data_IF_549737656061
#
_entry.id   IF_549737656061
#
_cell.length_a   1.000
_cell.length_b   1.000
_cell.length_c   1.000
_cell.angle_alpha   90.00
_cell.angle_beta   90.00
_cell.angle_gamma   90.00
#
_symmetry.space_group_name_H-M   'P 1'
#
loop_
_entity.id
_entity.type
_entity.pdbx_description
1 polymer ?
#
# COMPACT_ATOMS: atom_id res chain seq x y z
N UNK A 1 -63.58 -40.74 -18.98
CA UNK A 1 -64.32 -40.04 -19.06
C UNK A 1 -63.54 -38.70 -18.65
N UNK A 2 -63.26 -37.56 -19.51
CA UNK A 2 -63.30 -36.45 -19.67
C UNK A 2 -62.12 -35.64 -18.93
N UNK A 3 -61.34 -34.93 -19.54
CA UNK A 3 -60.50 -34.08 -19.66
C UNK A 3 -60.89 -32.43 -19.16
N UNK A 4 -59.80 -32.05 -18.58
CA UNK A 4 -59.71 -30.65 -18.78
C UNK A 4 -58.33 -29.79 -18.53
N UNK A 5 -57.71 -29.50 -19.67
CA UNK A 5 -56.39 -28.64 -19.52
C UNK A 5 -57.14 -27.43 -19.11
N UNK A 6 -56.25 -26.92 -18.31
CA UNK A 6 -55.93 -25.43 -17.82
C UNK A 6 -55.34 -24.61 -17.91
N UNK A 7 -55.19 -23.70 -19.39
CA UNK A 7 -54.04 -23.08 -20.31
C UNK A 7 -53.47 -21.77 -18.70
N UNK A 8 -52.43 -21.79 -18.60
CA UNK A 8 -51.57 -20.54 -17.97
C UNK A 8 -51.10 -20.06 -18.66
N UNK A 9 -50.95 -18.80 -18.92
CA UNK A 9 -50.83 -17.49 -20.58
C UNK A 9 -49.19 -16.96 -19.03
N UNK A 10 -48.13 -17.33 -19.28
CA UNK A 10 -47.28 -16.41 -18.72
C UNK A 10 -46.83 -15.05 -19.56
N UNK A 11 -47.70 -14.14 -18.83
CA UNK A 11 -47.30 -13.15 -19.23
C UNK A 11 -45.51 -12.07 -19.01
N UNK A 12 -45.29 -12.09 -20.00
CA UNK A 12 -43.61 -11.60 -20.18
C UNK A 12 -43.55 -10.22 -19.74
N UNK A 13 -43.15 -10.06 -18.26
CA UNK A 13 -42.68 -8.51 -18.30
C UNK A 13 -41.33 -8.75 -18.60
N UNK A 14 -41.02 -7.58 -19.79
CA UNK A 14 -39.85 -6.98 -20.34
C UNK A 14 -39.47 -5.80 -19.09
N UNK A 15 -38.45 -6.92 -18.60
CA UNK A 15 -37.36 -5.90 -18.14
C UNK A 15 -36.53 -4.67 -18.97
N UNK A 16 -36.82 -3.56 -18.60
CA UNK A 16 -36.55 -2.48 -19.37
C UNK A 16 -34.64 -2.63 -18.90
N UNK A 17 -33.62 -2.50 -19.77
CA UNK A 17 -32.17 -2.41 -19.13
C UNK A 17 -31.95 -0.78 -19.06
N UNK A 18 -32.09 0.25 -18.12
CA UNK A 18 -31.06 1.19 -18.04
C UNK A 18 -30.25 1.15 -18.67
N UNK A 19 -29.15 1.22 -19.79
CA UNK A 19 -28.00 1.78 -19.31
C UNK A 19 -27.51 2.84 -18.45
N UNK A 20 -26.68 2.51 -17.81
CA UNK A 20 -25.90 3.47 -16.80
C UNK A 20 -24.74 3.87 -17.99
N UNK A 21 -25.06 5.55 -18.41
CA UNK A 21 -23.57 5.45 -18.98
C UNK A 21 -22.51 6.10 -18.18
N UNK A 22 -21.48 5.60 -18.60
CA UNK A 22 -20.30 5.68 -17.72
C UNK A 22 -19.58 7.00 -18.34
N UNK A 23 -19.38 8.00 -17.74
CA UNK A 23 -18.82 8.75 -18.30
C UNK A 23 -17.43 9.02 -18.99
N UNK A 24 -16.95 9.57 -19.98
CA UNK A 24 -16.24 9.47 -21.19
C UNK A 24 -14.63 10.08 -20.54
N UNK A 25 -14.05 8.50 -20.66
CA UNK A 25 -12.42 8.35 -21.17
C UNK A 25 -12.35 9.72 -22.34
N UNK A 26 -11.91 10.90 -21.98
CA UNK A 26 -11.18 11.62 -23.41
C UNK A 26 -10.36 11.25 -23.72
N UNK A 27 -9.82 10.35 -24.92
CA UNK A 27 -8.57 10.11 -25.33
C UNK A 27 -7.59 11.53 -26.13
N UNK A 28 -6.68 11.68 -25.18
CA UNK A 28 -5.88 12.72 -25.86
C UNK A 28 -5.10 12.02 -27.25
N UNK A 29 -5.11 12.17 -28.06
CA UNK A 29 -4.41 12.01 -29.11
C UNK A 29 -3.02 12.73 -29.05
N UNK A 30 -1.80 12.04 -28.78
CA UNK A 30 -1.02 13.12 -28.75
C UNK A 30 -0.26 12.64 -30.44
N UNK A 31 -0.25 13.65 -31.42
CA UNK A 31 0.44 13.54 -32.51
C UNK A 31 1.75 13.76 -32.36
N UNK A 32 2.50 12.36 -32.71
CA UNK A 32 4.17 12.50 -32.82
C UNK A 32 4.38 13.29 -33.76
N UNK A 33 5.32 14.63 -33.78
CA UNK A 33 5.62 15.32 -35.40
C UNK A 33 7.29 14.60 -35.28
N UNK A 34 7.76 13.75 -36.41
CA UNK A 34 8.58 13.78 -36.76
C UNK A 34 10.04 14.54 -36.59
N UNK A 35 10.65 14.60 -36.01
CA UNK A 35 11.98 15.32 -36.48
C UNK A 35 13.09 14.62 -36.84
N UNK A 36 13.41 15.60 -38.16
CA UNK A 36 14.60 14.68 -38.75
C UNK A 36 15.97 15.11 -38.01
N UNK A 37 16.73 14.03 -37.16
CA UNK A 37 18.27 14.44 -36.98
C UNK A 37 18.86 14.63 -38.08
N UNK A 38 19.69 15.52 -38.38
CA UNK A 38 20.58 15.42 -39.39
C UNK A 38 22.19 15.32 -39.06
N UNK A 39 22.79 14.64 -39.35
CA UNK A 39 24.38 13.67 -38.65
C UNK A 39 25.19 14.73 -39.81
N UNK A 40 25.70 15.97 -38.90
CA UNK A 40 27.17 16.51 -39.31
C UNK A 40 28.24 15.56 -38.72
N UNK A 41 29.09 14.88 -39.77
CA UNK A 41 30.43 14.32 -39.41
C UNK A 41 31.59 15.67 -39.18
N UNK A 42 32.10 15.88 -38.36
CA UNK A 42 33.30 16.51 -37.96
C UNK A 42 34.57 16.04 -37.49
N UNK A 43 35.43 16.12 -37.90
CA UNK A 43 36.83 14.98 -36.73
C UNK A 43 37.25 15.96 -36.47
N UNK A 44 38.44 15.07 -35.48
CA UNK A 44 39.72 15.78 -34.95
C UNK A 44 39.89 16.72 -33.78
N UNK A 45 40.38 16.47 -32.60
CA UNK A 45 40.91 16.90 -31.37
C UNK A 45 40.98 16.33 -30.28
N UNK A 46 42.31 15.71 -30.02
CA UNK A 46 42.43 15.21 -29.25
C UNK A 46 42.75 16.15 -28.11
N UNK A 47 42.68 16.43 -26.72
CA UNK A 47 42.72 16.62 -25.37
C UNK A 47 42.39 16.20 -24.55
N UNK A 48 43.73 15.99 -23.89
CA UNK A 48 43.39 15.28 -22.38
C UNK A 48 42.81 16.30 -21.37
N UNK A 49 41.44 15.23 -20.75
CA UNK A 49 40.67 16.25 -19.40
C UNK A 49 40.55 15.20 -18.61
N UNK A 50 41.04 14.75 -17.32
CA UNK A 50 40.85 14.23 -16.56
C UNK A 50 39.12 14.64 -15.85
N UNK A 51 38.10 14.26 -16.06
CA UNK A 51 36.85 14.84 -15.45
C UNK A 51 37.02 13.75 -14.43
N UNK A 52 36.97 14.83 -13.23
CA UNK A 52 36.26 14.11 -12.05
C UNK A 52 34.96 13.88 -12.69
N UNK A 53 34.17 12.34 -12.04
CA UNK A 53 33.33 11.48 -12.13
C UNK A 53 32.45 12.52 -10.56
N UNK A 54 31.74 13.39 -10.93
CA UNK A 54 30.60 13.56 -10.04
C UNK A 54 29.96 13.11 -9.63
N UNK A 55 29.55 11.87 -8.78
CA UNK A 55 28.24 11.04 -8.87
C UNK A 55 27.43 12.91 -7.73
N UNK A 56 26.84 12.77 -8.28
CA UNK A 56 25.47 13.57 -7.42
C UNK A 56 24.98 12.65 -6.86
N UNK A 57 25.52 12.23 -5.52
CA UNK A 57 24.28 11.80 -4.46
C UNK A 57 24.08 13.00 -4.09
N UNK A 58 22.61 13.43 -4.14
CA UNK A 58 21.29 14.10 -3.41
C UNK A 58 21.90 14.39 -2.08
N UNK A 59 22.64 14.71 -1.32
CA UNK A 59 22.64 14.37 0.07
C UNK A 59 21.40 15.33 0.95
N UNK A 60 20.58 13.86 0.99
CA UNK A 60 19.59 14.17 2.10
C UNK A 60 19.75 15.48 2.73
N UNK A 61 19.20 16.42 3.26
CA UNK A 61 19.39 17.60 4.35
C UNK A 61 19.75 17.07 5.56
N UNK A 62 21.13 17.07 6.53
CA UNK A 62 21.59 16.62 7.28
C UNK A 62 21.08 16.56 8.52
N UNK A 63 20.27 17.52 8.40
CA UNK A 63 19.17 18.09 9.68
C UNK A 63 17.73 17.17 9.67
N UNK A 64 18.18 16.74 8.78
CA UNK A 64 16.62 15.88 8.83
C UNK A 64 17.27 14.26 9.43
N UNK A 65 17.95 13.74 9.41
CA UNK A 65 18.55 12.20 9.58
C UNK A 65 18.93 12.36 10.95
N UNK A 66 19.57 13.44 11.16
CA UNK A 66 19.81 13.49 12.86
C UNK A 66 18.90 13.33 13.50
N UNK A 67 18.07 13.89 13.39
CA UNK A 67 16.44 14.36 13.82
C UNK A 67 15.96 13.04 14.16
N UNK A 68 16.00 11.97 12.83
CA UNK A 68 15.24 10.79 12.71
C UNK A 68 15.90 9.86 13.68
N UNK A 69 17.37 9.53 13.47
CA UNK A 69 18.07 9.10 14.59
C UNK A 69 17.84 9.25 15.56
N UNK A 70 17.94 10.56 16.29
CA UNK A 70 17.86 10.82 17.61
C UNK A 70 16.25 10.34 18.36
N UNK A 71 15.29 10.67 17.46
CA UNK A 71 13.99 10.29 18.46
C UNK A 71 13.73 8.43 18.24
N UNK A 72 14.27 7.67 16.84
CA UNK A 72 13.71 6.59 16.19
C UNK A 72 15.06 5.68 16.17
N UNK A 73 14.24 4.35 17.25
CA UNK A 73 15.39 3.34 17.65
C UNK A 73 14.55 1.94 16.40
N UNK A 74 16.04 1.51 16.26
CA UNK A 74 15.74 0.01 15.87
C UNK A 74 15.21 -1.48 16.74
N UNK A 75 14.29 -2.00 16.32
CA UNK A 75 14.50 -3.56 17.25
C UNK A 75 13.76 -4.59 16.66
N UNK A 76 14.17 -5.50 17.01
CA UNK A 76 13.61 -7.05 16.48
C UNK A 76 12.70 -7.95 17.82
N UNK A 77 11.74 -8.01 17.44
CA UNK A 77 10.84 -8.98 18.37
C UNK A 77 10.27 -10.27 18.17
N UNK A 78 10.69 -11.05 18.72
CA UNK A 78 10.25 -12.31 18.36
C UNK A 78 8.28 -12.63 18.26
N UNK A 79 8.20 -13.62 16.72
CA UNK A 79 6.99 -14.15 16.86
C UNK A 79 7.48 -15.32 16.27
N UNK A 80 6.23 -16.32 16.10
CA UNK A 80 6.29 -17.72 15.78
C UNK A 80 7.05 -17.83 14.28
N UNK A 81 6.89 -16.67 13.73
CA UNK A 81 7.30 -16.50 12.32
C UNK A 81 8.75 -16.67 12.02
N UNK A 82 9.33 -16.08 13.29
CA UNK A 82 11.02 -15.88 13.56
C UNK A 82 10.84 -13.95 13.91
N UNK A 83 12.04 -13.17 14.33
CA UNK A 83 12.36 -11.73 14.50
C UNK A 83 11.48 -11.33 13.28
N UNK A 84 10.78 -10.38 14.05
CA UNK A 84 9.99 -8.82 13.05
C UNK A 84 10.73 -7.74 13.86
N UNK A 85 11.41 -7.38 12.75
CA UNK A 85 11.85 -5.94 12.41
C UNK A 85 11.12 -4.51 12.58
N UNK A 86 11.24 -3.09 13.68
CA UNK A 86 10.47 -2.31 13.93
C UNK A 86 11.36 -1.34 13.89
N UNK A 87 10.64 -0.09 13.41
CA UNK A 87 11.37 1.46 14.21
C UNK A 87 10.70 1.90 15.06
N UNK A 88 10.82 2.30 15.84
CA UNK A 88 10.11 3.06 16.99
C UNK A 88 10.40 4.37 17.55
N UNK A 89 9.53 5.27 17.77
CA UNK A 89 9.77 6.63 18.64
C UNK A 89 8.28 7.33 18.94
N UNK A 90 8.98 8.42 19.46
CA UNK A 90 7.66 9.23 20.05
C UNK A 90 7.00 8.93 21.65
N UNK A 91 6.27 9.34 21.75
CA UNK A 91 5.34 9.07 23.03
C UNK A 91 3.80 9.43 22.72
N UNK A 92 2.91 8.33 23.26
CA UNK A 92 1.80 8.49 23.51
C UNK A 92 0.84 7.31 23.02
N UNK A 93 -0.64 7.63 22.71
CA UNK A 93 -0.58 5.79 21.82
C UNK A 93 -0.49 5.30 20.99
N UNK A 94 -0.12 4.09 20.83
CA UNK A 94 0.58 2.88 19.79
C UNK A 94 -0.16 3.58 18.88
N UNK A 95 0.92 3.73 17.48
CA UNK A 95 0.58 3.85 16.01
C UNK A 95 1.11 3.04 15.60
N UNK A 96 0.95 1.82 14.51
CA UNK A 96 1.57 0.78 13.92
C UNK A 96 1.70 0.93 12.32
N UNK A 97 2.38 1.42 11.90
CA UNK A 97 2.59 1.50 10.23
C UNK A 97 3.21 0.73 9.11
N UNK A 98 2.03 -0.12 8.56
CA UNK A 98 2.70 -1.59 7.62
C UNK A 98 2.69 -1.08 6.05
N UNK A 99 3.88 -1.13 5.75
CA UNK A 99 4.42 -1.15 4.78
C UNK A 99 3.50 -1.74 3.64
N UNK A 100 3.90 -1.36 1.96
CA UNK A 100 3.23 -2.46 0.97
C UNK A 100 4.80 -3.12 0.27
N UNK A 101 4.48 -3.48 -0.89
CA UNK A 101 5.28 -4.00 -2.00
C UNK A 101 5.67 -3.11 -2.91
N UNK A 102 7.10 -2.33 -3.26
CA UNK A 102 8.33 -2.98 -2.57
C UNK A 102 8.92 -2.26 -1.78
N UNK A 103 8.44 -1.70 -0.90
CA UNK A 103 8.46 -0.87 0.25
C UNK A 103 9.16 -1.62 1.17
N UNK A 104 9.76 -0.96 2.25
CA UNK A 104 10.10 -1.26 3.91
C UNK A 104 9.61 -0.58 4.91
N UNK A 105 9.52 -0.48 6.16
CA UNK A 105 9.82 0.86 6.96
C UNK A 105 9.78 1.79 6.61
N UNK A 106 10.92 2.08 6.14
CA UNK A 106 11.61 3.65 5.51
C UNK A 106 10.24 4.39 4.55
N UNK A 107 9.16 3.16 3.70
CA UNK A 107 8.42 4.29 2.42
C UNK A 107 7.31 4.89 3.67
N UNK A 108 7.80 5.24 5.06
CA UNK A 108 6.99 5.96 6.22
C UNK A 108 7.90 6.96 6.66
N UNK A 109 9.42 7.17 6.27
CA UNK A 109 10.31 8.31 6.96
C UNK A 109 9.98 9.33 7.00
N UNK A 110 8.99 10.43 6.08
CA UNK A 110 8.52 11.41 5.81
C UNK A 110 7.81 11.80 6.59
N UNK A 111 6.45 10.63 7.11
CA UNK A 111 5.53 10.81 7.40
C UNK A 111 5.86 10.62 9.38
N UNK A 112 6.48 9.66 9.63
CA UNK A 112 6.86 9.34 10.93
C UNK A 112 7.05 10.23 11.98
N UNK A 113 8.27 11.52 12.00
CA UNK A 113 8.76 12.50 12.67
C UNK A 113 7.30 13.66 13.10
N UNK A 114 6.37 13.20 12.39
CA UNK A 114 5.65 14.52 12.94
C UNK A 114 4.43 13.83 13.08
N UNK A 115 4.25 12.50 13.00
CA UNK A 115 3.18 11.34 13.85
C UNK A 115 3.54 10.78 15.43
N UNK A 116 5.23 11.04 15.52
CA UNK A 116 5.49 10.72 16.55
C UNK A 116 5.60 11.93 17.51
N UNK A 117 4.83 13.16 17.32
CA UNK A 117 4.63 14.04 18.32
C UNK A 117 3.83 14.12 18.96
N UNK A 118 3.11 12.98 18.58
CA UNK A 118 1.85 13.07 19.20
C UNK A 118 1.46 11.29 19.39
N UNK A 119 1.78 10.73 19.16
CA UNK A 119 1.70 8.71 19.40
C UNK A 119 3.33 8.39 19.64
N UNK A 120 2.74 7.07 19.78
CA UNK A 120 4.17 6.07 20.13
C UNK A 120 4.07 5.36 18.63
N UNK A 121 5.03 5.69 17.59
CA UNK A 121 5.01 5.36 16.27
C UNK A 121 5.69 3.95 16.26
N UNK A 122 5.48 2.79 15.79
CA UNK A 122 6.03 1.13 15.17
C UNK A 122 5.80 1.24 13.99
N UNK A 123 7.12 1.43 13.05
CA UNK A 123 6.98 0.99 12.14
C UNK A 123 7.63 -0.53 11.66
N UNK A 124 7.08 -1.21 10.96
CA UNK A 124 7.36 -2.49 11.24
C UNK A 124 7.89 -3.31 9.75
N UNK A 125 8.74 -3.85 9.66
CA UNK A 125 9.37 -4.42 8.38
C UNK A 125 8.47 -5.71 8.64
N UNK A 126 7.57 -6.28 7.18
CA UNK A 126 6.27 -7.24 7.34
C UNK A 126 7.40 -8.38 6.77
N UNK A 127 6.97 -9.52 7.56
CA UNK A 127 7.19 -10.90 7.93
C UNK A 127 8.27 -10.98 6.31
N UNK A 128 9.87 -11.31 6.16
CA UNK A 128 10.38 -11.88 4.99
C UNK A 128 10.78 -10.28 4.03
N UNK A 129 10.19 -9.27 4.50
CA UNK A 129 10.81 -7.92 3.98
C UNK A 129 11.61 -7.36 5.05
N UNK A 130 12.30 -6.38 4.35
CA UNK A 130 13.49 -5.36 5.24
C UNK A 130 14.24 -6.06 6.08
N UNK A 131 14.61 -5.93 7.11
CA UNK A 131 15.11 -6.48 8.11
C UNK A 131 14.31 -7.29 9.04
N UNK A 132 13.45 -8.03 8.68
CA UNK A 132 12.72 -8.96 9.49
C UNK A 132 12.92 -10.55 9.01
N UNK A 133 12.86 -11.41 9.82
CA UNK A 133 13.05 -12.99 9.38
C UNK A 133 12.18 -13.38 7.65
N UNK A 134 12.65 -14.36 7.33
CA UNK A 134 12.23 -14.66 6.58
C UNK A 134 11.72 -16.03 6.61
N UNK A 135 10.29 -16.13 7.03
CA UNK A 135 9.40 -17.40 7.63
C UNK A 135 9.36 -18.55 6.76
N UNK A 136 9.30 -19.59 6.69
CA UNK A 136 9.24 -20.65 5.30
C UNK A 136 7.66 -20.61 4.84
N UNK A 137 6.98 -20.06 5.70
CA UNK A 137 5.39 -20.30 5.29
C UNK A 137 4.85 -19.00 5.51
N UNK A 138 3.51 -18.74 5.72
CA UNK A 138 2.47 -17.99 6.54
C UNK A 138 2.53 -16.56 5.80
N UNK A 139 2.47 -16.55 4.37
CA UNK A 139 2.69 -14.80 3.59
C UNK A 139 0.90 -14.22 3.54
N UNK A 140 0.12 -15.39 4.13
CA UNK A 140 -1.21 -14.84 3.67
C UNK A 140 -1.27 -13.72 4.76
N UNK A 141 -2.35 -12.66 4.51
CA UNK A 141 -2.68 -12.09 5.43
C UNK A 141 -3.42 -11.62 7.10
N UNK A 142 -3.79 -13.34 6.75
CA UNK A 142 -3.99 -13.49 8.49
C UNK A 142 -3.30 -14.21 9.49
N UNK A 143 -2.15 -14.88 8.61
CA UNK A 143 -1.16 -15.40 9.50
C UNK A 143 0.05 -14.12 9.81
N UNK A 144 0.24 -13.50 8.51
CA UNK A 144 1.15 -11.85 9.02
C UNK A 144 0.16 -11.13 9.62
N UNK A 145 -0.95 -10.99 10.25
CA UNK A 145 -1.63 -10.78 11.29
C UNK A 145 -1.20 -10.95 12.50
N UNK A 146 -1.59 -12.50 12.76
CA UNK A 146 -1.44 -12.89 14.31
C UNK A 146 0.20 -12.44 14.00
N UNK A 147 0.88 -13.06 13.43
CA UNK A 147 2.45 -12.83 14.11
C UNK A 147 2.90 -10.81 14.68
N UNK A 148 1.86 -9.89 13.71
CA UNK A 148 1.94 -8.62 14.57
C UNK A 148 1.55 -8.19 15.32
N UNK A 149 0.30 -8.87 15.92
CA UNK A 149 -0.71 -9.16 17.18
C UNK A 149 0.79 -9.57 18.25
N UNK A 150 1.14 -10.57 17.48
CA UNK A 150 2.17 -11.32 18.85
C UNK A 150 3.18 -10.04 19.00
N UNK A 151 4.09 -9.90 18.32
CA UNK A 151 4.92 -8.66 18.50
C UNK A 151 4.55 -7.27 19.16
N UNK A 152 3.45 -6.58 18.52
CA UNK A 152 2.94 -5.67 19.45
C UNK A 152 2.21 -6.03 20.91
N UNK A 153 2.31 -7.41 21.54
CA UNK A 153 1.91 -7.38 22.50
C UNK A 153 3.29 -7.68 23.38
N UNK A 154 4.06 -8.48 22.65
CA UNK A 154 5.64 -8.64 23.52
C UNK A 154 6.15 -6.86 23.09
N UNK A 155 6.26 -5.93 22.88
CA UNK A 155 6.23 -4.66 22.90
C UNK A 155 5.81 -4.28 24.11
N UNK A 156 4.23 -4.92 24.66
CA UNK A 156 3.83 -4.48 25.87
C UNK A 156 2.31 -3.87 25.68
N UNK A 157 2.23 -3.48 24.11
CA UNK A 157 0.68 -2.86 24.10
C UNK A 157 -0.43 -4.05 23.62
N UNK A 158 -1.24 -3.49 24.39
CA UNK A 158 -2.54 -3.67 24.50
C UNK A 158 -3.76 -3.65 23.23
N UNK A 159 -3.56 -2.16 23.12
CA UNK A 159 -4.48 -1.39 22.16
C UNK A 159 -3.54 -0.55 21.16
N UNK A 160 -3.64 -0.45 19.98
CA UNK A 160 -3.12 0.02 18.76
C UNK A 160 -3.60 0.50 17.87
N UNK A 161 -3.47 1.88 17.01
CA UNK A 161 -4.24 2.28 15.85
C UNK A 161 -3.31 1.51 14.90
N UNK A 162 -3.93 1.63 13.67
CA UNK A 162 -2.84 1.20 12.19
C UNK A 162 -3.46 1.57 11.19
N UNK A 163 -2.15 1.98 11.01
CA UNK A 163 -2.55 2.48 9.38
C UNK A 163 -1.76 1.54 8.14
N UNK A 164 -2.19 0.99 6.86
CA UNK A 164 -1.51 0.50 6.22
C UNK A 164 -1.76 1.08 5.04
N UNK A 165 -0.16 0.61 4.05
CA UNK A 165 -0.34 1.20 2.72
C UNK A 165 -0.58 -0.24 2.14
N UNK A 166 -0.91 -0.11 0.80
CA UNK A 166 -0.77 -1.55 -0.26
C UNK A 166 -0.84 -2.87 0.57
N UNK A 167 0.33 -3.85 0.53
CA UNK A 167 -0.42 -4.87 1.27
C UNK A 167 -0.22 -5.17 2.49
N UNK A 168 0.10 -4.28 3.14
CA UNK A 168 -0.09 -3.54 5.07
C UNK A 168 -1.71 -2.90 5.36
N UNK A 169 -2.62 -3.21 4.11
CA UNK A 169 -3.81 -2.75 4.26
C UNK A 169 -4.63 -4.16 4.16
N UNK A 170 -4.15 -5.13 3.63
CA UNK A 170 -4.52 -6.85 3.73
C UNK A 170 -4.10 -7.05 5.13
N UNK A 171 -3.21 -6.95 5.67
CA UNK A 171 -2.74 -7.43 6.91
C UNK A 171 -3.17 -6.73 8.07
N UNK A 172 -3.51 -5.11 8.13
CA UNK A 172 -3.99 -4.64 8.45
C UNK A 172 -5.69 -5.01 8.69
N UNK A 173 -6.15 -4.85 7.65
CA UNK A 173 -7.97 -5.61 7.80
C UNK A 173 -7.86 -6.69 8.37
N UNK A 174 -7.19 -7.99 8.37
CA UNK A 174 -7.48 -8.88 8.82
C UNK A 174 -6.75 -8.95 10.45
N UNK A 175 -5.65 -8.07 10.84
CA UNK A 175 -5.68 -8.01 12.26
C UNK A 175 -6.47 -7.24 13.11
N UNK A 176 -7.45 -5.99 12.00
CA UNK A 176 -8.30 -5.41 13.22
C UNK A 176 -9.64 -6.35 12.94
N UNK A 177 -9.87 -7.17 11.90
CA UNK A 177 -11.11 -8.27 12.03
C UNK A 177 -10.71 -10.01 12.85
N UNK A 178 -9.82 -10.22 13.12
CA UNK A 178 -9.35 -11.25 13.93
C UNK A 178 -9.12 -10.78 15.51
N UNK A 179 -8.41 -9.96 15.69
CA UNK A 179 -8.31 -9.06 17.06
C UNK A 179 -9.43 -7.27 17.26
N UNK A 180 -10.39 -7.94 17.26
CA UNK A 180 -10.89 -5.77 16.75
C UNK A 180 -10.54 -5.23 18.52
N UNK A 181 -10.38 -6.29 19.87
CA UNK A 181 -10.41 -5.31 20.72
C UNK A 181 -8.67 -4.98 20.50
N UNK A 182 -7.99 -5.06 20.01
CA UNK A 182 -6.67 -4.75 19.75
C UNK A 182 -6.38 -3.28 18.89
N UNK A 183 -6.52 -3.46 17.73
CA UNK A 183 -7.24 -2.63 16.73
C UNK A 183 -8.05 -1.21 17.05
N UNK A 184 -7.77 -0.22 17.62
CA UNK A 184 -8.84 0.91 17.68
C UNK A 184 -9.12 1.71 16.81
N UNK A 185 -8.72 1.40 15.94
CA UNK A 185 -8.97 2.59 14.68
C UNK A 185 -7.67 1.75 13.32
N UNK A 186 -8.51 2.36 12.09
CA UNK A 186 -7.99 1.79 10.88
C UNK A 186 -7.93 2.42 9.86
N UNK A 187 -6.53 2.63 9.45
CA UNK A 187 -6.50 3.89 8.14
C UNK A 187 -5.69 3.01 7.01
N UNK A 188 -6.44 3.13 5.98
CA UNK A 188 -5.85 1.95 4.48
C UNK A 188 -5.68 2.89 3.74
N UNK A 189 -4.47 3.04 2.97
CA UNK A 189 -3.97 3.87 1.68
C UNK A 189 -3.90 2.96 0.76
N UNK A 190 -4.64 3.16 -0.61
CA UNK A 190 -4.30 2.91 -1.86
C UNK A 190 -4.22 1.26 -2.07
N UNK A 191 -4.88 0.75 -1.66
CA UNK A 191 -5.68 -0.65 -2.07
C UNK A 191 -6.90 -0.82 -1.27
N UNK A 192 -7.85 -1.27 -2.75
CA UNK A 192 -8.41 -1.80 -1.91
C UNK A 192 -8.58 -3.36 -1.55
N UNK A 193 -9.61 -3.96 -0.84
CA UNK A 193 -9.69 -5.37 -0.27
C UNK A 193 -9.18 -6.65 -1.81
N UNK A 194 -8.55 -7.33 -1.33
CA UNK A 194 -8.97 -9.04 -2.11
C UNK A 194 -10.12 -9.30 -1.74
N UNK A 195 -11.10 -10.14 -2.75
CA UNK A 195 -12.42 -10.37 -2.81
C UNK A 195 -13.77 -9.15 -3.25
N UNK A 196 -12.98 -7.80 -3.10
CA UNK A 196 -14.05 -6.81 -2.83
C UNK A 196 -13.43 -5.27 -4.20
N UNK A 197 -12.37 -5.62 -5.15
CA UNK A 197 -12.28 -4.88 -6.18
C UNK A 197 -10.58 -4.95 -6.67
N UNK A 198 -9.73 -5.13 -5.73
CA UNK A 198 -8.47 -5.00 -5.96
C UNK A 198 -7.77 -6.35 -7.12
N UNK A 199 -8.65 -7.24 -7.33
CA UNK A 199 -8.43 -8.18 -8.34
C UNK A 199 -9.07 -7.20 -9.89
N UNK A 200 -9.49 -6.18 -10.32
CA UNK A 200 -10.05 -5.21 -11.43
C UNK A 200 -8.93 -4.65 -11.57
N UNK A 201 -7.42 -4.85 -10.64
CA UNK A 201 -6.28 -3.62 -11.04
C UNK A 201 -5.42 -4.76 -11.71
N UNK A 202 -5.89 -5.94 -11.63
CA UNK A 202 -5.00 -7.38 -12.13
C UNK A 202 -4.33 -7.27 -13.55
N UNK A 203 -5.24 -6.82 -14.40
CA UNK A 203 -5.22 -6.17 -15.72
C UNK A 203 -4.32 -4.89 -16.08
N UNK A 204 -4.36 -4.45 -15.43
CA UNK A 204 -3.53 -3.02 -15.25
C UNK A 204 -2.14 -2.79 -15.32
N UNK A 205 -1.42 -3.74 -14.78
CA UNK A 205 0.18 -3.97 -14.82
C UNK A 205 0.47 -5.48 -14.73
N UNK A 206 1.40 -5.78 -15.02
CA UNK A 206 2.02 -6.93 -15.30
C UNK A 206 2.71 -7.46 -14.23
N UNK A 207 2.86 -6.30 -13.00
CA UNK A 207 3.79 -7.35 -11.44
C UNK A 207 3.04 -8.03 -11.22
N UNK A 208 1.86 -7.92 -11.07
CA UNK A 208 0.53 -8.71 -10.36
C UNK A 208 1.06 -10.08 -11.17
N UNK A 209 0.54 -10.32 -12.49
CA UNK A 209 0.88 -11.49 -12.70
C UNK A 209 2.09 -12.36 -12.65
N UNK A 210 3.19 -11.68 -13.13
CA UNK A 210 4.72 -11.97 -12.61
C UNK A 210 4.86 -12.40 -11.27
N UNK A 211 4.35 -11.37 -10.06
CA UNK A 211 4.58 -11.72 -8.65
C UNK A 211 3.54 -13.15 -7.92
N UNK A 212 2.64 -13.05 -8.69
CA UNK A 212 1.47 -14.21 -8.56
C UNK A 212 1.84 -15.76 -9.14
N UNK A 213 2.65 -15.77 -10.27
CA UNK A 213 3.76 -16.56 -10.62
C UNK A 213 4.28 -17.51 -9.84
N UNK A 214 3.77 -19.01 -10.02
CA UNK A 214 4.51 -19.93 -8.95
C UNK A 214 5.66 -20.01 -8.84
N UNK A 215 6.37 -19.83 -7.82
CA UNK A 215 7.89 -20.71 -7.87
C UNK A 215 8.73 -21.78 -8.60
N UNK A 216 9.45 -21.28 -9.54
CA UNK A 216 10.86 -20.37 -9.01
C UNK A 216 10.50 -19.35 -10.53
N UNK A 217 9.09 -19.07 -11.18
CA UNK A 217 9.34 -18.71 -12.57
C UNK A 217 9.86 -16.81 -11.91
N UNK A 218 9.46 -16.09 -11.01
CA UNK A 218 9.37 -14.64 -11.10
C UNK A 218 10.78 -14.85 -10.48
N UNK A 219 11.56 -15.25 -9.74
CA UNK A 219 13.00 -15.54 -9.12
C UNK A 219 14.06 -15.43 -10.49
N UNK A 220 13.13 -16.46 -11.41
CA UNK A 220 14.38 -16.66 -12.36
C UNK A 220 14.39 -15.84 -13.64
N UNK A 221 13.35 -14.86 -13.54
CA UNK A 221 13.17 -13.81 -14.93
C UNK A 221 13.81 -12.39 -14.25
N UNK A 222 13.54 -12.12 -13.14
CA UNK A 222 14.14 -11.04 -12.16
C UNK A 222 15.12 -11.39 -11.33
N UNK A 223 16.20 -11.37 -11.81
CA UNK A 223 17.86 -11.77 -10.93
C UNK A 223 18.12 -10.13 -10.21
N UNK A 224 19.90 -10.43 -9.90
CA UNK A 224 20.32 -9.24 -9.24
C UNK A 224 20.37 -8.09 -10.29
N UNK A 225 20.20 -8.14 -11.82
CA UNK A 225 20.83 -6.83 -12.90
C UNK A 225 19.71 -6.77 -13.36
N UNK A 226 18.23 -7.11 -12.96
CA UNK A 226 17.37 -6.67 -13.37
C UNK A 226 16.06 -5.93 -12.37
N UNK A 227 16.23 -6.36 -11.34
CA UNK A 227 15.84 -5.56 -10.01
C UNK A 227 15.78 -4.29 -10.08
N UNK A 228 16.11 -3.65 -10.49
CA UNK A 228 16.09 -1.96 -10.27
C UNK A 228 15.28 -1.18 -11.74
N UNK A 229 15.31 -2.49 -12.71
CA UNK A 229 14.74 -2.04 -13.88
C UNK A 229 13.12 -2.62 -13.60
N UNK A 230 13.05 -3.78 -13.40
CA UNK A 230 11.31 -4.26 -12.94
C UNK A 230 10.75 -3.13 -11.82
N UNK A 231 11.91 -3.01 -10.73
CA UNK A 231 10.82 -2.15 -9.60
C UNK A 231 10.82 -0.50 -9.88
N UNK A 232 11.91 -0.28 -11.18
CA UNK A 232 11.28 1.35 -11.62
C UNK A 232 10.17 1.39 -12.36
N UNK A 233 9.93 0.21 -13.18
CA UNK A 233 8.53 -0.07 -13.68
C UNK A 233 7.30 -0.24 -12.80
N UNK A 234 7.48 -0.86 -11.78
CA UNK A 234 6.59 -0.91 -10.89
C UNK A 234 5.99 0.95 -9.98
N UNK A 235 7.04 1.48 -10.21
CA UNK A 235 7.58 2.97 -9.72
C UNK A 235 6.60 3.88 -10.13
N UNK A 236 6.14 3.29 -11.81
CA UNK A 236 5.76 4.24 -12.87
C UNK A 236 4.03 4.58 -12.56
N UNK A 237 3.85 3.94 -11.37
CA UNK A 237 2.25 4.33 -10.54
C UNK A 237 2.42 5.76 -9.83
N UNK A 238 3.51 6.35 -9.53
CA UNK A 238 3.70 7.68 -8.50
C UNK A 238 3.44 8.77 -9.46
N UNK A 239 2.51 9.74 -9.24
CA UNK A 239 1.79 11.04 -9.94
C UNK A 239 3.44 12.43 -9.53
N UNK A 240 4.32 11.84 -8.78
CA UNK A 240 5.43 12.53 -8.34
C UNK A 240 6.33 11.61 -8.02
N UNK A 241 7.13 11.22 -9.03
CA UNK A 241 8.05 10.16 -9.33
C UNK A 241 9.54 10.31 -8.11
N UNK A 242 9.67 11.89 -8.64
CA UNK A 242 11.03 12.18 -7.91
C UNK A 242 10.87 12.26 -6.23
N UNK A 243 9.81 12.14 -5.63
CA UNK A 243 9.27 11.79 -4.47
C UNK A 243 9.34 10.60 -3.52
N UNK A 244 9.59 9.67 -4.25
CA UNK A 244 9.64 8.47 -3.91
C UNK A 244 11.32 8.21 -3.92
N UNK A 245 12.14 7.54 -2.66
CA UNK A 245 13.17 6.74 -2.40
C UNK A 245 13.54 5.59 -2.88
N UNK A 246 13.45 5.53 -4.41
CA UNK A 246 13.55 4.29 -5.45
C UNK A 246 14.83 3.62 -5.01
N UNK A 247 16.08 4.69 -4.77
CA UNK A 247 16.97 3.50 -4.25
C UNK A 247 16.99 2.81 -3.21
N UNK A 248 16.36 3.29 -1.94
CA UNK A 248 16.26 2.81 -0.60
C UNK A 248 15.75 1.40 -0.68
N UNK A 249 14.33 1.45 -1.55
CA UNK A 249 13.41 0.49 -1.68
C UNK A 249 14.03 -0.55 -3.29
N UNK A 250 15.02 -0.32 -4.12
CA UNK A 250 15.17 -1.10 -4.89
C UNK A 250 16.53 -1.72 -4.26
N UNK A 251 17.47 -1.08 -3.53
CA UNK A 251 18.81 -2.02 -2.08
C UNK A 251 17.87 -3.12 -1.35
N UNK A 252 16.68 -2.30 -0.52
CA UNK A 252 16.24 -4.00 0.08
C UNK A 252 15.64 -4.86 -0.92
N UNK A 253 15.51 -5.02 -1.71
CA UNK A 253 15.00 -6.17 -2.54
C UNK A 253 16.06 -6.61 -3.94
N UNK A 254 17.68 -6.04 -3.40
CA UNK A 254 18.40 -6.72 -4.25
C UNK A 254 18.61 -8.24 -3.74
N UNK A 255 18.63 -8.44 -2.58
CA UNK A 255 18.95 -9.86 -1.73
C UNK A 255 17.36 -11.19 -2.19
N UNK A 256 17.86 -12.08 -3.25
CA UNK A 256 17.05 -13.06 -4.05
C UNK A 256 15.62 -13.35 -2.89
N UNK A 257 16.21 -13.78 -1.49
CA UNK A 257 15.23 -14.54 -0.38
C UNK A 257 14.41 -13.45 -0.13
N UNK A 258 14.48 -12.21 -0.16
CA UNK A 258 13.76 -10.64 -0.02
C UNK A 258 12.27 -11.03 -1.31
N UNK A 259 13.08 -10.65 -2.54
CA UNK A 259 12.04 -10.93 -3.20
C UNK A 259 11.34 -12.06 -3.43
N UNK A 260 11.96 -13.12 -3.46
CA UNK A 260 11.00 -14.68 -3.28
C UNK A 260 10.14 -14.11 -2.28
N UNK A 261 10.31 -13.82 -0.98
CA UNK A 261 8.93 -13.28 0.29
C UNK A 261 8.44 -12.34 -0.12
N UNK A 262 8.40 -11.46 -1.05
CA UNK A 262 7.59 -10.49 -1.73
C UNK A 262 6.77 -11.24 -2.65
N UNK A 263 6.85 -12.03 -3.72
CA UNK A 263 6.31 -13.21 -4.78
C UNK A 263 5.38 -13.73 -3.58
N UNK A 264 5.76 -14.39 -2.34
CA UNK A 264 4.82 -15.00 -1.73
C UNK A 264 3.65 -14.43 -0.96
N UNK A 265 3.56 -13.20 -1.08
CA UNK A 265 2.62 -12.42 -0.30
C UNK A 265 1.51 -12.52 -1.35
N UNK A 266 1.49 -11.96 -2.54
CA UNK A 266 1.11 -12.20 -4.17
C UNK A 266 0.55 -13.20 -4.38
N UNK A 267 1.10 -14.59 -3.89
CA UNK A 267 0.83 -16.26 -4.20
C UNK A 267 -0.26 -16.28 -3.56
N UNK A 268 -0.29 -15.85 -2.31
CA UNK A 268 -1.36 -15.99 -1.08
C UNK A 268 -2.51 -15.26 -1.44
N UNK A 269 -2.52 -14.82 -2.72
CA UNK A 269 -3.54 -13.62 -2.83
C UNK A 269 -5.18 -14.36 -3.26
N UNK A 270 -5.17 -15.27 -4.03
CA UNK A 270 -6.36 -15.95 -3.43
C UNK A 270 -6.94 -16.30 -2.63
N UNK A 271 -6.00 -16.92 -1.36
CA UNK A 271 -6.77 -17.63 -0.56
C UNK A 271 -7.07 -16.42 0.31
N UNK A 272 -6.38 -15.05 0.53
CA UNK A 272 -6.76 -14.39 1.14
C UNK A 272 -7.79 -13.39 0.73
N UNK A 273 -8.66 -13.50 -0.97
CA UNK A 273 -9.59 -12.66 -1.81
C UNK A 273 -10.62 -14.13 -0.99
N UNK A 274 -10.52 -15.17 -0.36
CA UNK A 274 -11.45 -15.85 -0.33
C UNK A 274 -11.81 -16.09 0.97
N UNK A 275 -10.46 -16.38 1.97
CA UNK A 275 -10.65 -15.53 3.23
C UNK A 275 -11.35 -13.96 3.70
N UNK A 276 -11.37 -12.83 2.97
CA UNK A 276 -12.06 -11.60 2.82
C UNK A 276 -13.80 -11.92 2.68
N UNK A 277 -14.00 -12.89 1.41
CA UNK A 277 -15.07 -12.95 1.41
C UNK A 277 -16.31 -13.73 2.10
N UNK A 278 -15.09 -14.85 3.32
CA UNK A 278 -15.96 -15.23 3.92
C UNK A 278 -16.35 -15.03 5.29
N UNK A 279 -15.40 -13.96 5.53
CA UNK A 279 -15.92 -13.36 6.95
C UNK A 279 -16.35 -11.69 6.38
N UNK A 280 -16.95 -11.47 5.55
CA UNK A 280 -17.31 -9.87 5.38
C UNK A 280 -18.65 -9.59 6.17
N UNK A 281 -19.48 -10.43 6.28
CA UNK A 281 -20.50 -10.24 6.98
C UNK A 281 -20.30 -10.99 8.26
N UNK A 282 -19.60 -11.91 8.68
CA UNK A 282 -20.08 -12.50 10.00
C UNK A 282 -19.08 -11.50 10.84
N UNK A 283 -17.80 -10.90 10.28
CA UNK A 283 -17.45 -10.53 10.92
C UNK A 283 -16.60 -8.55 10.42
N UNK A 284 -17.53 -8.13 10.09
CA UNK A 284 -17.71 -6.60 9.67
C UNK A 284 -16.60 -5.82 11.20
N UNK A 285 -15.62 -4.86 10.73
CA UNK A 285 -15.16 -4.13 11.43
C UNK A 285 -16.24 -2.70 12.04
N UNK A 286 -16.15 -2.91 13.75
CA UNK A 286 -17.17 -2.02 14.10
C UNK A 286 -16.16 -0.72 14.90
N UNK A 287 -14.69 -0.82 14.33
CA UNK A 287 -14.20 0.14 14.64
C UNK A 287 -13.68 1.44 13.47
N UNK A 288 -13.95 3.00 13.32
CA UNK A 288 -13.61 3.47 12.54
C UNK A 288 -12.38 3.33 11.52
N UNK A 289 -12.82 2.99 9.98
CA UNK A 289 -12.32 2.84 9.37
C UNK A 289 -11.91 4.39 8.59
N UNK A 290 -10.33 4.88 8.09
CA UNK A 290 -10.20 5.89 7.38
C UNK A 290 -10.02 5.46 5.84
N UNK A 291 -10.52 5.14 5.16
CA UNK A 291 -9.98 4.79 3.83
C UNK A 291 -9.76 5.79 2.98
N UNK A 292 -8.35 5.82 2.26
CA UNK A 292 -7.91 7.00 1.53
C UNK A 292 -7.15 6.06 0.28
N UNK A 293 -7.78 6.42 -0.86
CA UNK A 293 -6.79 6.75 -2.09
C UNK A 293 -6.49 7.33 -3.02
N UNK A 294 -5.33 7.17 -3.81
CA UNK A 294 -4.34 8.07 -4.55
C UNK A 294 -5.27 8.66 -5.27
N UNK A 295 -5.56 9.87 -5.37
CA UNK A 295 -6.22 10.41 -7.02
C UNK A 295 -5.90 9.86 -8.20
N UNK A 296 -4.91 9.50 -8.39
CA UNK A 296 -4.79 8.66 -10.18
C UNK A 296 -4.47 7.53 -10.38
N UNK A 297 -5.16 6.72 -8.95
CA UNK A 297 -5.15 5.22 -8.50
C UNK A 297 -6.05 4.89 -8.22
N UNK A 298 -6.66 4.86 -6.97
CA UNK A 298 -7.61 3.95 -6.62
C UNK A 298 -8.85 4.91 -6.17
N UNK A 299 -8.18 6.33 -5.89
CA UNK A 299 -9.35 7.35 -5.53
C UNK A 299 -10.51 6.82 -4.59
N UNK A 300 -11.71 6.76 -4.14
CA UNK A 300 -13.12 6.34 -3.39
C UNK A 300 -12.96 5.10 -3.81
N UNK A 301 -12.34 4.00 -4.60
CA UNK A 301 -12.45 2.74 -4.66
C UNK A 301 -12.16 2.03 -3.83
N UNK A 302 -11.25 2.30 -2.54
CA UNK A 302 -10.48 1.86 -1.52
C UNK A 302 -11.75 2.15 -0.25
N UNK A 303 -12.48 3.30 0.17
CA UNK A 303 -13.66 3.19 0.45
C UNK A 303 -15.08 2.19 -0.11
N UNK A 304 -15.36 2.24 -1.21
CA UNK A 304 -16.33 1.75 -1.52
C UNK A 304 -15.65 -0.13 -1.08
N UNK A 305 -14.61 -0.56 -1.24
CA UNK A 305 -13.87 -2.04 -0.89
C UNK A 305 -14.59 -2.03 0.75
N UNK A 306 -14.10 -1.21 1.30
CA UNK A 306 -13.43 -1.21 2.89
C UNK A 306 -15.66 -0.86 3.30
N UNK A 307 -15.99 -0.49 2.75
CA UNK A 307 -18.06 -0.57 2.76
C UNK A 307 -18.56 -1.61 2.71
N UNK A 308 -18.14 -3.25 2.15
CA UNK A 308 -18.52 -4.34 2.07
C UNK A 308 -18.09 -5.29 3.28
N UNK A 309 -16.95 -4.75 3.89
CA UNK A 309 -16.34 -4.94 5.86
C UNK A 309 -16.29 -4.55 6.79
N UNK A 310 -16.81 -3.28 6.90
CA UNK A 310 -16.66 -2.20 8.39
C UNK A 310 -18.22 -1.11 8.16
N UNK A 311 -18.25 -0.88 9.31
CA UNK A 311 -19.73 -0.37 9.88
C UNK A 311 -19.80 1.08 9.89
N UNK A 312 -18.49 1.84 9.94
CA UNK A 312 -17.97 2.98 9.81
C UNK A 312 -16.94 3.19 9.22
N UNK A 313 -17.15 3.88 7.42
CA UNK A 313 -15.88 3.85 6.89
C UNK A 313 -16.07 5.44 6.20
N UNK A 314 -14.56 6.27 5.99
CA UNK A 314 -14.62 7.60 6.03
C UNK A 314 -13.66 7.17 4.72
N UNK A 315 -14.42 7.60 3.68
CA UNK A 315 -13.59 7.58 2.01
C UNK A 315 -13.18 9.20 2.13
N UNK A 316 -11.98 8.89 1.64
CA UNK A 316 -10.77 10.14 1.10
C UNK A 316 -9.94 9.83 0.20
N UNK A 317 -9.81 11.20 -0.56
CA UNK A 317 -9.33 10.95 -2.48
C UNK A 317 -8.21 11.77 -1.83
N UNK A 318 -6.49 11.56 -1.71
CA UNK A 318 -5.18 12.36 -1.21
C UNK A 318 -4.85 12.90 -2.82
N UNK A 319 -5.22 14.22 -2.64
CA UNK A 319 -5.07 15.25 -3.58
C UNK A 319 -3.80 15.00 -4.36
N UNK A 320 -4.00 14.54 -5.70
CA UNK A 320 -1.94 15.23 -6.21
C UNK A 320 -1.46 13.62 -6.13
N UNK A 321 -1.42 12.82 -5.04
CA UNK A 321 -0.82 11.90 -4.92
C UNK A 321 -1.01 10.38 -6.25
N UNK A 322 0.01 9.74 -6.42
CA UNK A 322 -0.47 8.32 -6.99
C UNK A 322 -0.09 7.56 -6.18
N UNK A 323 0.22 6.14 -6.60
CA UNK A 323 0.22 5.19 -5.16
C UNK A 323 1.06 5.15 -3.97
N UNK A 324 2.07 5.84 -3.95
CA UNK A 324 2.69 6.21 -2.79
C UNK A 324 2.61 7.85 -1.90
N UNK A 325 1.01 7.29 -1.60
CA UNK A 325 0.60 8.35 -0.80
C UNK A 325 1.63 9.26 0.57
N UNK A 326 2.26 8.13 1.10
CA UNK A 326 3.36 8.40 2.68
C UNK A 326 4.58 9.03 1.67
N UNK A 327 5.22 9.23 0.43
CA UNK A 327 5.91 10.09 0.35
C UNK A 327 5.37 10.94 -1.16
N UNK A 328 4.30 10.80 -1.74
CA UNK A 328 3.96 11.79 -2.72
C UNK A 328 3.19 13.00 -1.86
N UNK A 329 2.57 12.79 -1.32
CA UNK A 329 1.43 14.15 -0.38
C UNK A 329 1.46 13.91 1.19
N UNK A 330 2.93 13.69 1.65
CA UNK A 330 3.25 13.08 3.40
C UNK A 330 2.28 14.57 4.26
N UNK A 331 2.50 15.78 3.57
CA UNK A 331 1.64 16.60 4.76
C UNK A 331 0.29 16.45 4.77
N UNK A 332 -0.33 16.15 3.48
CA UNK A 332 -1.95 15.55 3.75
C UNK A 332 -2.13 14.48 4.29
N UNK A 333 -0.94 13.68 4.20
CA UNK A 333 -1.30 12.36 5.28
C UNK A 333 -1.40 12.35 6.56
N UNK A 334 -0.52 13.39 6.53
CA UNK A 334 0.20 13.61 7.87
C UNK A 334 -1.09 14.79 8.82
N UNK A 335 -1.63 15.49 8.22
CA UNK A 335 -2.66 16.57 8.70
C UNK A 335 -4.14 15.32 8.87
N UNK A 336 -4.60 14.18 7.82
CA UNK A 336 -5.33 13.72 7.53
C UNK A 336 -5.06 12.50 8.69
N UNK A 337 -4.24 11.59 9.30
CA UNK A 337 -4.11 11.08 10.36
C UNK A 337 -3.67 11.58 11.48
N UNK A 338 -3.10 12.50 11.65
CA UNK A 338 -3.74 13.89 12.74
C UNK A 338 -5.02 13.66 13.37
N UNK A 339 -5.72 14.48 12.58
CA UNK A 339 -7.48 14.14 12.62
C UNK A 339 -8.19 13.02 12.59
N UNK A 340 -7.61 11.87 12.22
CA UNK A 340 -8.17 10.71 12.25
C UNK A 340 -7.80 9.92 13.66
N UNK A 341 -6.65 9.93 13.66
CA UNK A 341 -5.98 9.11 15.01
C UNK A 341 -6.07 10.17 16.16
N UNK A 342 -6.11 11.57 16.19
CA UNK A 342 -6.33 12.47 17.27
C UNK A 342 -7.59 12.28 18.33
N UNK A 343 -7.42 13.31 18.88
CA UNK A 343 -9.29 13.41 19.77
C UNK A 343 -9.83 13.54 18.83
N UNK A 344 -10.90 13.33 19.74
CA UNK A 344 -12.37 13.53 18.41
C UNK A 344 -13.50 14.79 18.90
N UNK A 345 -13.54 15.52 17.92
CA UNK A 345 -14.61 16.89 18.21
C UNK A 345 -13.27 17.81 17.48
N UNK A 346 -12.19 17.51 17.26
CA UNK A 346 -11.67 18.73 16.19
C UNK A 346 -11.96 18.77 15.06
N UNK A 347 -12.26 19.82 14.78
CA UNK A 347 -12.64 20.48 13.22
C UNK A 347 -11.80 20.04 12.40
N UNK A 348 -11.82 19.76 11.24
CA UNK A 348 -11.04 20.15 9.91
C UNK A 348 -10.89 21.59 9.27
N UNK A 349 -9.19 21.52 9.49
CA UNK A 349 -8.90 22.87 8.72
C UNK A 349 -9.39 23.36 7.33
N UNK A 350 -9.70 22.10 6.62
CA UNK A 350 -9.81 22.70 5.20
C UNK A 350 -11.24 21.60 4.83
N UNK A 351 -12.05 21.88 3.76
CA UNK A 351 -13.04 20.65 3.40
C UNK A 351 -12.53 19.55 2.61
N UNK A 352 -11.28 19.70 2.15
CA UNK A 352 -10.69 18.50 1.53
C UNK A 352 -10.22 17.24 3.05
N UNK A 353 -10.28 17.78 3.96
CA UNK A 353 -9.66 17.21 5.39
C UNK A 353 -11.21 17.12 6.06
N UNK A 354 -11.99 17.28 5.91
CA UNK A 354 -13.43 17.02 6.40
C UNK A 354 -13.79 15.47 6.87
N UNK A 355 -13.41 14.45 5.71
CA UNK A 355 -13.81 12.97 5.88
C UNK A 355 -12.63 12.37 7.18
N UNK A 356 -11.38 13.51 7.56
CA UNK A 356 -10.28 12.54 8.38
C UNK A 356 -10.90 12.88 9.43
N UNK A 357 -11.85 13.82 9.99
CA UNK A 357 -11.89 14.12 11.01
C UNK A 357 -12.48 12.58 12.22
N UNK A 358 -12.38 12.69 13.45
CA UNK A 358 -12.27 11.18 14.39
C UNK A 358 -13.62 11.36 14.72
#
# INVERSE_FOLDING_TARGET
>A
MSSRLVDARVRGSRLTLKRMIVGGITALAVTIGSVGVAVAHGENGATDATAARGGHAQREPVVGRAIFDRTFRHGLVHTDGGKVHYVKGGSGPALVLLHGWPETWWGWHLVMPELAKTHTVIAFDLPGLGYSAIPRDGYDQKTTAARLHQAVNRLGYREVKVMGHDMGVLVGYAWARDYPREVTRLAVLDSPLLGFGLEDAYPLSFHFKLNMAPSPVPEKIVDNSDVATYLNYVFEFAAVPDAIDRDSHIRAYLHPARRSAGYNYYRAWPENAEDTKAHAESKRLTEPVLAMGAEFVFGLGVAASFEQVAEDVRGVVAPGAGHWIQEETPEFLIDCANLFFGPEGVPAPTESLSSCVA
#
